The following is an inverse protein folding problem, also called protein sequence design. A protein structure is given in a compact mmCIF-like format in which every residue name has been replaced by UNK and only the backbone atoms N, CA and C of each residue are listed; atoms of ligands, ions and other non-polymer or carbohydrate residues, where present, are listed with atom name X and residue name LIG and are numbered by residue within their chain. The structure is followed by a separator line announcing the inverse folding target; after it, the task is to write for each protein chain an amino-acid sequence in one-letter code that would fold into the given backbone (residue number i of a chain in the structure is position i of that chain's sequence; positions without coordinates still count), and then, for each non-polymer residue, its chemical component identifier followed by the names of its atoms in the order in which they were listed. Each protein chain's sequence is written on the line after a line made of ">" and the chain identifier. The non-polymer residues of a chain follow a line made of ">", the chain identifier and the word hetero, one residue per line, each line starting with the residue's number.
data_IF_714852393244
#
_entry.id   IF_714852393244
#
_cell.length_a   1.000
_cell.length_b   1.000
_cell.length_c   1.000
_cell.angle_alpha   90.00
_cell.angle_beta   90.00
_cell.angle_gamma   90.00
#
_symmetry.space_group_name_H-M   'P 1'
#
loop_
_entity.id
_entity.type
_entity.pdbx_description
1 polymer ?
#
# COMPACT_ATOMS: atom_id res chain seq x y z
N UNK A 1 13.35 18.19 6.20
CA UNK A 1 12.12 18.42 6.69
C UNK A 1 11.56 20.18 6.63
N UNK A 2 10.73 20.51 7.26
CA UNK A 2 9.77 21.70 6.78
C UNK A 2 9.99 22.54 7.79
N UNK A 3 11.02 22.45 8.52
CA UNK A 3 10.54 23.56 10.18
C UNK A 3 11.56 24.55 10.10
N UNK A 4 12.34 24.92 8.60
CA UNK A 4 13.15 26.30 9.61
C UNK A 4 11.98 27.62 8.66
N UNK A 5 11.10 26.75 7.93
CA UNK A 5 9.92 28.22 7.84
C UNK A 5 9.00 28.09 9.07
N UNK A 6 8.78 27.35 9.85
CA UNK A 6 7.82 27.48 10.50
C UNK A 6 6.34 26.44 10.55
N UNK A 7 6.35 25.77 9.53
CA UNK A 7 5.33 25.09 8.58
C UNK A 7 5.94 23.72 9.06
N UNK A 8 4.66 23.19 9.80
CA UNK A 8 5.24 21.83 10.80
C UNK A 8 3.48 20.82 9.93
N UNK A 9 4.10 19.70 9.11
CA UNK A 9 2.97 18.89 8.45
C UNK A 9 2.83 17.61 9.16
N UNK A 10 1.81 17.47 9.12
CA UNK A 10 1.10 16.06 9.72
C UNK A 10 1.79 14.89 9.02
N UNK A 11 1.75 13.93 10.09
CA UNK A 11 2.24 12.71 9.40
C UNK A 11 1.91 12.79 8.03
N UNK A 12 0.24 12.47 8.03
CA UNK A 12 -0.27 12.05 6.78
C UNK A 12 0.24 13.19 5.77
N UNK A 13 0.19 14.42 6.04
CA UNK A 13 0.97 15.79 5.06
C UNK A 13 1.95 14.83 4.65
N UNK A 14 3.09 14.71 5.36
CA UNK A 14 4.60 14.90 5.24
C UNK A 14 4.58 13.13 4.32
N UNK A 15 3.65 12.77 4.10
CA UNK A 15 3.84 11.28 3.89
C UNK A 15 3.18 11.16 2.43
N UNK A 16 2.03 12.25 2.45
CA UNK A 16 1.82 12.52 0.88
C UNK A 16 2.72 12.90 0.01
N UNK A 17 3.28 14.10 1.04
CA UNK A 17 4.29 14.89 0.12
C UNK A 17 5.45 14.14 -0.37
N UNK A 18 5.96 13.29 0.43
CA UNK A 18 6.86 12.22 0.18
C UNK A 18 6.39 11.49 -1.49
N UNK A 19 5.29 10.81 -1.18
CA UNK A 19 4.92 9.93 -2.54
C UNK A 19 5.22 10.78 -3.76
N UNK A 20 4.49 12.38 -3.71
CA UNK A 20 4.22 13.22 -4.61
C UNK A 20 5.65 13.45 -5.46
N UNK A 21 6.85 13.62 -4.52
CA UNK A 21 8.13 13.78 -5.06
C UNK A 21 8.56 12.44 -5.76
N UNK A 22 8.30 11.14 -5.17
CA UNK A 22 8.47 10.29 -5.78
C UNK A 22 8.07 9.46 -7.02
N UNK A 23 6.85 9.91 -6.96
CA UNK A 23 6.09 10.48 -8.47
C UNK A 23 6.47 11.64 -9.38
N UNK A 24 6.98 12.67 -8.53
CA UNK A 24 7.16 13.57 -9.90
C UNK A 24 8.35 13.12 -11.27
N UNK A 25 9.67 12.01 -10.78
CA UNK A 25 10.76 11.67 -10.66
C UNK A 25 9.92 9.75 -11.21
N UNK A 26 8.93 9.69 -11.55
CA UNK A 26 8.49 8.37 -12.58
C UNK A 26 9.47 7.96 -13.19
N UNK A 27 9.55 6.66 -12.48
CA UNK A 27 10.28 5.71 -13.44
C UNK A 27 9.83 4.48 -13.70
N UNK A 28 10.16 3.14 -14.71
CA UNK A 28 9.42 1.95 -14.89
C UNK A 28 8.73 1.44 -13.90
N UNK A 29 10.06 1.44 -13.01
CA UNK A 29 10.11 0.52 -11.68
C UNK A 29 9.92 1.61 -10.60
N UNK A 30 9.02 1.57 -9.62
CA UNK A 30 8.83 2.12 -8.68
C UNK A 30 8.39 1.25 -7.48
N UNK A 31 9.42 1.17 -5.97
CA UNK A 31 9.28 1.15 -5.21
C UNK A 31 8.62 1.51 -3.88
N UNK A 32 7.39 1.38 -3.27
CA UNK A 32 6.74 2.22 -2.20
C UNK A 32 6.91 1.20 -0.76
N UNK A 33 8.11 1.63 0.00
CA UNK A 33 7.87 0.71 0.61
C UNK A 33 7.13 1.61 2.50
N UNK A 34 5.66 0.93 2.70
CA UNK A 34 4.33 1.82 3.33
C UNK A 34 4.24 2.63 3.19
N UNK A 35 3.87 3.18 1.77
CA UNK A 35 3.71 4.44 1.63
C UNK A 35 2.38 4.82 2.61
N UNK A 36 1.55 3.75 3.31
CA UNK A 36 0.30 4.67 3.71
C UNK A 36 0.02 4.52 5.16
N UNK A 37 1.34 4.88 5.72
CA UNK A 37 1.31 3.94 7.34
C UNK A 37 0.30 5.47 8.03
N UNK A 38 0.66 6.04 7.64
CA UNK A 38 0.15 8.00 8.29
C UNK A 38 -0.74 8.07 7.64
N UNK A 39 -2.18 7.49 7.13
CA UNK A 39 -3.05 8.34 6.37
C UNK A 39 -4.53 7.63 7.11
N UNK A 40 -5.30 7.90 6.84
CA UNK A 40 -6.84 7.69 7.47
C UNK A 40 -6.97 6.67 6.59
N UNK A 41 -8.14 5.77 6.67
CA UNK A 41 -8.42 4.83 5.73
C UNK A 41 -9.36 6.27 4.20
N UNK A 42 -9.93 6.75 4.66
CA UNK A 42 -10.41 7.55 3.52
C UNK A 42 -9.54 8.31 2.70
N UNK A 43 -8.19 9.18 2.92
CA UNK A 43 -7.08 9.62 2.28
C UNK A 43 -6.48 8.34 2.06
N UNK A 44 -6.41 7.19 2.32
CA UNK A 44 -5.33 5.96 1.81
C UNK A 44 -6.82 5.89 0.59
N UNK A 45 -8.01 5.41 0.59
CA UNK A 45 -8.35 5.03 -0.60
C UNK A 45 -8.38 5.76 -2.04
N UNK A 46 -8.58 7.54 -1.28
CA UNK A 46 -8.33 8.05 -2.79
C UNK A 46 -6.76 8.68 -3.20
N UNK A 47 -5.78 8.37 -2.48
CA UNK A 47 -4.29 8.29 -2.46
C UNK A 47 -3.93 6.78 -3.20
N UNK A 48 -4.60 5.83 -3.18
CA UNK A 48 -4.73 4.53 -3.76
C UNK A 48 -4.73 4.15 -5.21
N UNK A 49 -5.97 4.72 -5.44
CA UNK A 49 -6.60 4.84 -6.62
C UNK A 49 -6.01 5.77 -7.44
N UNK A 50 -5.60 6.86 -6.49
CA UNK A 50 -4.96 8.00 -8.06
C UNK A 50 -3.55 7.19 -7.99
N UNK A 51 -2.91 6.99 -7.23
CA UNK A 51 -1.34 6.41 -7.28
C UNK A 51 -1.64 5.37 -8.60
N UNK A 52 -2.74 4.33 -8.44
CA UNK A 52 -2.77 3.28 -9.67
C UNK A 52 -2.94 4.20 -11.05
N UNK A 53 -3.97 4.74 -10.97
CA UNK A 53 -3.83 5.22 -12.36
C UNK A 53 -2.53 6.33 -12.93
N UNK A 54 -1.91 6.82 -11.97
CA UNK A 54 -0.84 7.42 -12.31
C UNK A 54 0.91 6.61 -12.71
N UNK A 55 0.42 5.55 -12.44
CA UNK A 55 1.52 4.35 -12.15
C UNK A 55 0.94 3.17 -13.33
N UNK A 56 -0.23 3.35 -14.49
CA UNK A 56 -0.36 2.18 -15.27
C UNK A 56 0.61 1.35 -15.54
N UNK A 57 1.20 2.73 -16.17
CA UNK A 57 2.47 2.14 -17.66
C UNK A 57 3.63 1.80 -16.59
N UNK A 58 3.44 1.49 -15.21
CA UNK A 58 4.97 1.39 -14.70
C UNK A 58 4.46 0.20 -13.58
N UNK A 59 5.47 -0.80 -13.15
CA UNK A 59 5.44 -1.41 -12.13
C UNK A 59 5.89 -0.96 -11.14
N UNK A 60 5.21 -1.48 -9.97
CA UNK A 60 4.99 -1.06 -9.00
C UNK A 60 5.01 -1.90 -7.87
N UNK A 61 6.03 -1.86 -7.17
CA UNK A 61 6.02 -2.76 -5.77
C UNK A 61 5.59 -2.01 -4.59
N UNK A 62 4.47 -2.77 -4.14
CA UNK A 62 4.00 -2.24 -2.64
C UNK A 62 4.01 -2.83 -1.79
N UNK A 63 4.96 -2.46 -0.71
CA UNK A 63 5.29 -3.02 0.03
C UNK A 63 4.66 -2.63 1.44
N UNK A 64 3.61 -3.50 2.03
CA UNK A 64 2.67 -3.06 2.99
C UNK A 64 1.77 -4.26 4.35
N UNK A 65 1.21 -3.60 5.55
CA UNK A 65 0.74 -4.35 6.02
C UNK A 65 -0.40 -4.38 5.96
N UNK A 66 -1.16 -3.88 5.31
CA UNK A 66 -2.33 -3.54 4.72
C UNK A 66 -3.34 -4.12 3.39
N UNK A 67 -3.41 -5.74 3.94
CA UNK A 67 -3.77 -6.73 3.20
C UNK A 67 -5.23 -6.27 2.28
N UNK A 68 -5.66 -5.87 2.79
CA UNK A 68 -7.22 -5.26 2.34
C UNK A 68 -6.99 -4.52 0.80
N UNK A 69 -6.12 -3.79 0.78
CA UNK A 69 -5.78 -3.72 -0.59
C UNK A 69 -4.93 -4.00 -1.82
N UNK A 70 -4.67 -5.77 -1.60
CA UNK A 70 -4.13 -6.52 -2.43
C UNK A 70 -5.05 -7.58 -3.45
N UNK A 71 -6.55 -6.92 -3.20
CA UNK A 71 -7.33 -7.81 -4.03
C UNK A 71 -7.19 -6.59 -5.46
N UNK A 72 -6.69 -5.61 -5.42
CA UNK A 72 -6.31 -4.74 -6.82
C UNK A 72 -5.23 -4.96 -7.01
N UNK A 73 -4.17 -5.16 -6.50
CA UNK A 73 -2.62 -5.71 -7.31
C UNK A 73 -2.66 -6.52 -8.15
N UNK A 74 -2.31 -6.94 -8.87
CA UNK A 74 -1.59 -7.93 -10.13
C UNK A 74 -1.36 -9.37 -9.55
N UNK A 75 -0.15 -9.19 -8.58
CA UNK A 75 0.52 -10.02 -8.32
C UNK A 75 0.60 -9.69 -6.24
N UNK A 76 0.67 -10.64 -5.97
CA UNK A 76 0.95 -10.46 -3.96
C UNK A 76 2.26 -11.34 -3.93
N UNK A 77 3.42 -11.15 -3.38
CA UNK A 77 3.90 -11.91 -2.70
C UNK A 77 4.28 -12.02 -1.48
N UNK A 78 4.14 -13.29 -0.91
CA UNK A 78 4.17 -13.80 0.27
C UNK A 78 4.98 -14.15 1.19
N UNK A 79 6.02 -13.93 2.14
CA UNK A 79 7.04 -14.16 3.10
C UNK A 79 6.74 -14.92 4.20
N UNK A 80 7.12 -16.32 4.20
CA UNK A 80 6.78 -16.80 5.25
C UNK A 80 7.42 -18.14 5.48
N UNK A 81 8.12 -17.88 6.56
CA UNK A 81 9.47 -19.09 7.06
C UNK A 81 10.31 -19.38 6.37
N UNK A 82 10.92 -18.15 5.50
CA UNK A 82 11.90 -17.90 4.73
C UNK A 82 11.74 -18.72 3.27
N UNK A 83 10.50 -18.62 2.95
CA UNK A 83 9.79 -19.01 1.65
C UNK A 83 9.03 -18.24 1.17
N UNK A 84 8.90 -18.12 -0.24
CA UNK A 84 8.14 -16.71 -0.42
C UNK A 84 7.11 -17.35 -1.80
N UNK A 85 6.15 -17.14 -1.66
CA UNK A 85 4.69 -17.66 -2.37
C UNK A 85 4.25 -16.44 -3.29
N UNK A 86 4.03 -16.85 -4.33
CA UNK A 86 3.24 -15.55 -5.09
C UNK A 86 2.39 -16.09 -6.06
N UNK A 87 1.81 -14.89 -6.43
CA UNK A 87 0.25 -15.46 -7.43
C UNK A 87 -0.45 -14.09 -7.22
N UNK A 88 -1.69 -14.94 -7.71
CA UNK A 88 -2.82 -13.31 -7.13
C UNK A 88 -3.31 -13.33 -5.81
N UNK A 89 -3.99 -12.14 -5.74
CA UNK A 89 -5.00 -12.56 -4.39
C UNK A 89 -5.03 -14.04 -3.91
N UNK A 90 -6.22 -13.84 -4.85
CA UNK A 90 -7.25 -15.52 -5.00
C UNK A 90 -6.23 -16.48 -4.72
N UNK A 91 -5.16 -16.87 -5.72
CA UNK A 91 -4.29 -17.94 -5.50
C UNK A 91 -3.53 -18.04 -3.80
N UNK A 92 -2.92 -16.77 -2.82
CA UNK A 92 -2.63 -16.79 -2.29
C UNK A 92 -3.87 -17.34 -0.93
N UNK A 93 -4.37 -16.37 -0.96
CA UNK A 93 -5.99 -16.82 -0.38
C UNK A 93 -6.09 -18.74 -0.13
N UNK A 94 -5.62 -19.30 -1.24
CA UNK A 94 -5.83 -20.66 -1.32
C UNK A 94 -4.87 -21.01 -0.48
N UNK A 95 -3.59 -20.99 -0.86
CA UNK A 95 -1.96 -20.95 -0.60
C UNK A 95 -1.80 -21.09 0.44
N UNK A 96 -1.96 -20.22 1.46
CA UNK A 96 -1.50 -19.48 2.82
C UNK A 96 -2.78 -18.88 3.54
N UNK A 97 -2.91 -20.07 5.02
CA UNK A 97 -3.78 -19.66 5.66
C UNK A 97 -3.57 -18.71 6.75
N UNK A 98 -2.68 -18.28 6.96
CA UNK A 98 -2.31 -17.45 7.46
C UNK A 98 -2.34 -15.94 6.68
N UNK A 99 -2.28 -15.99 5.51
CA UNK A 99 -2.52 -14.46 4.60
C UNK A 99 -4.35 -14.28 4.93
N UNK A 100 -4.86 -15.17 4.86
CA UNK A 100 -6.36 -15.46 4.44
C UNK A 100 -6.76 -15.29 5.57
N UNK A 101 -6.46 -15.56 7.27
CA UNK A 101 -6.73 -15.36 7.81
C UNK A 101 -6.67 -13.62 8.43
N UNK A 102 -5.50 -13.28 7.99
CA UNK A 102 -5.17 -11.78 8.68
C UNK A 102 -5.91 -10.74 7.70
N UNK A 103 -5.97 -11.24 6.01
CA UNK A 103 -6.95 -10.69 5.14
C UNK A 103 -8.40 -10.30 5.96
N UNK A 104 -8.96 -11.38 6.27
CA UNK A 104 -10.02 -11.48 6.88
C UNK A 104 -10.06 -10.35 8.16
N UNK A 105 -9.48 -10.44 8.71
CA UNK A 105 -9.55 -10.05 9.86
C UNK A 105 -9.56 -8.24 9.34
N UNK A 106 -8.39 -7.66 8.57
CA UNK A 106 -8.77 -6.74 8.34
C UNK A 106 -9.41 -6.13 7.69
N UNK A 107 -10.54 -7.22 6.73
CA UNK A 107 -11.23 -6.56 5.90
C UNK A 107 -12.56 -6.36 6.91
N UNK A 108 -13.01 -7.47 7.97
CA UNK A 108 -13.98 -7.40 8.85
C UNK A 108 -13.33 -5.63 9.46
N UNK A 109 -12.61 -5.18 9.80
CA UNK A 109 -12.45 -3.71 10.78
C UNK A 109 -12.38 -3.13 9.80
N UNK A 110 -11.86 -2.87 8.44
CA UNK A 110 -11.93 -2.16 7.96
C UNK A 110 -13.77 -2.03 7.49
N UNK A 111 -14.25 -2.64 7.34
CA UNK A 111 -15.81 -2.58 7.17
C UNK A 111 -16.29 -1.78 8.28
N UNK A 112 -15.95 -2.54 9.68
CA UNK A 112 -16.43 -1.76 10.99
C UNK A 112 -16.49 -0.29 11.17
N UNK A 113 -15.60 0.16 10.55
CA UNK A 113 -15.05 1.77 10.15
C UNK A 113 -15.64 2.36 9.44
N UNK A 114 -16.39 1.88 8.59
CA UNK A 114 -17.46 2.39 7.82
C UNK A 114 -19.14 2.60 8.33
#
# INVERSE_FOLDING_TARGET
>A
RQGNTGVRLSGGQAQRLALARTLCHKKPLIILDDPFSALDKYTEREVFANLKEYTKDCIVILISHRLYLFPQMDKVIWLENGKTIAGTHDEIMNKCPQYAVLYNEQKGGASDEE
#
